data_IF_825227882788
#
_entry.id   IF_825227882788
#
_cell.length_a   1.000
_cell.length_b   1.000
_cell.length_c   1.000
_cell.angle_alpha   90.00
_cell.angle_beta   90.00
_cell.angle_gamma   90.00
#
_symmetry.space_group_name_H-M   'P 1'
#
loop_
_entity.id
_entity.type
_entity.pdbx_description
1 polymer ?
#
# COMPACT_ATOMS: atom_id res chain seq x y z
N UNK A 1 -4.02 -16.73 16.57
CA UNK A 1 -2.77 -15.98 16.93
C UNK A 1 -3.04 -14.66 17.19
N UNK A 2 -2.55 -14.14 17.97
CA UNK A 2 -2.93 -12.59 18.03
C UNK A 2 -2.08 -11.04 17.99
N UNK A 3 -1.06 -11.48 17.42
CA UNK A 3 0.21 -10.63 17.15
C UNK A 3 0.00 -9.26 16.53
N UNK A 4 -0.17 -8.21 17.36
CA UNK A 4 -0.42 -7.11 16.54
C UNK A 4 0.87 -6.44 16.56
N UNK A 5 1.30 -6.31 15.33
CA UNK A 5 2.24 -5.62 14.65
C UNK A 5 1.73 -4.67 14.46
N UNK A 6 2.30 -3.51 14.84
CA UNK A 6 2.57 -1.96 14.33
C UNK A 6 2.41 -1.97 12.56
N UNK A 7 1.80 -1.00 12.41
CA UNK A 7 1.64 -0.57 10.66
C UNK A 7 2.79 -0.83 10.31
N UNK A 8 4.19 0.00 11.02
CA UNK A 8 5.13 0.79 10.40
C UNK A 8 6.35 -0.21 10.33
N UNK A 9 5.64 -1.55 11.07
CA UNK A 9 6.83 -2.98 11.24
C UNK A 9 6.43 -3.64 10.26
N UNK A 10 5.01 -3.66 9.73
CA UNK A 10 4.37 -5.23 8.78
C UNK A 10 4.99 -4.97 7.36
N UNK A 11 5.42 -5.72 6.94
CA UNK A 11 5.62 -6.02 5.58
C UNK A 11 4.60 -5.86 4.51
N UNK A 12 3.14 -5.97 4.52
CA UNK A 12 2.14 -5.67 3.81
C UNK A 12 0.99 -5.04 4.48
N UNK A 13 0.44 -4.37 3.71
CA UNK A 13 -0.92 -3.53 4.45
C UNK A 13 -1.84 -3.85 3.25
N UNK A 14 -2.99 -3.74 4.12
CA UNK A 14 -4.13 -3.50 3.39
C UNK A 14 -4.82 -2.62 3.02
N UNK A 15 -5.52 -1.98 2.22
CA UNK A 15 -5.97 -0.33 1.39
C UNK A 15 -5.87 0.54 2.72
N UNK A 16 -6.81 -0.02 3.46
CA UNK A 16 -7.41 0.83 4.88
C UNK A 16 -5.62 1.38 5.65
N UNK A 17 -4.96 0.48 5.95
CA UNK A 17 -3.82 0.95 6.48
C UNK A 17 -3.16 1.45 5.92
N UNK A 18 -2.95 1.05 4.51
CA UNK A 18 -2.07 2.14 3.75
C UNK A 18 -2.37 3.31 3.82
N UNK A 19 -3.66 3.86 3.61
CA UNK A 19 -4.39 4.85 3.74
C UNK A 19 -3.94 5.41 4.69
N UNK A 20 -4.39 4.81 5.93
CA UNK A 20 -3.59 5.53 7.19
C UNK A 20 -2.22 6.15 6.98
N UNK A 21 -1.89 5.26 6.73
CA UNK A 21 -0.02 5.16 7.19
C UNK A 21 0.65 6.25 6.03
N UNK A 22 -0.17 6.23 5.13
CA UNK A 22 1.02 7.20 3.68
C UNK A 22 -0.13 8.67 3.66
N UNK A 23 -1.44 8.72 4.40
CA UNK A 23 -1.84 9.38 4.29
C UNK A 23 -2.61 10.00 2.65
N UNK A 24 -2.87 8.73 2.02
CA UNK A 24 -3.86 9.11 1.09
C UNK A 24 -4.87 8.35 1.26
N UNK A 25 -6.51 9.32 0.69
CA UNK A 25 -8.12 8.77 0.60
C UNK A 25 -7.78 7.13 0.11
N UNK A 26 -8.47 6.52 1.17
CA UNK A 26 -9.19 5.02 0.27
C UNK A 26 -9.64 5.12 -0.81
N UNK A 27 -9.93 6.03 -1.12
CA UNK A 27 -10.45 5.97 -2.99
C UNK A 27 -9.84 6.15 -4.14
N UNK A 28 -8.36 6.91 -3.98
CA UNK A 28 -7.32 7.63 -4.23
C UNK A 28 -6.90 6.24 -4.69
N UNK A 29 -6.02 5.86 -3.34
CA UNK A 29 -5.53 4.86 -3.20
C UNK A 29 -6.20 3.51 -3.97
N UNK A 30 -7.30 3.22 -4.00
CA UNK A 30 -8.01 1.93 -4.64
C UNK A 30 -7.74 2.17 -5.98
N UNK A 31 -7.77 3.49 -6.58
CA UNK A 31 -7.15 3.73 -8.08
C UNK A 31 -6.62 3.86 -8.77
N UNK A 32 -5.17 4.48 -7.79
CA UNK A 32 -3.88 4.00 -7.85
C UNK A 32 -3.06 2.92 -8.37
N UNK A 33 -4.04 2.02 -7.18
CA UNK A 33 -3.48 0.25 -7.08
C UNK A 33 -4.08 0.12 -8.35
N UNK A 34 -5.19 0.45 -8.93
CA UNK A 34 -5.80 -0.78 -10.10
C UNK A 34 -5.08 0.00 -11.33
N UNK A 35 -4.56 1.01 -11.30
CA UNK A 35 -3.97 1.74 -12.46
C UNK A 35 -2.39 1.39 -12.75
N UNK A 36 -1.55 0.70 -11.52
CA UNK A 36 -0.47 0.27 -11.40
C UNK A 36 -0.71 -0.93 -10.59
N UNK A 37 -1.24 -1.78 -10.88
CA UNK A 37 -1.76 -2.99 -10.46
C UNK A 37 -0.04 -4.42 -11.14
N UNK A 38 0.75 -3.82 -12.11
CA UNK A 38 1.59 -4.43 -12.28
C UNK A 38 3.01 -4.22 -11.68
N UNK A 39 3.11 -2.65 -10.58
CA UNK A 39 4.06 -2.42 -10.12
C UNK A 39 4.14 -3.59 -8.78
N UNK A 40 5.89 -3.38 -8.59
CA UNK A 40 6.03 -4.13 -7.41
C UNK A 40 6.15 -4.11 -6.04
N UNK A 41 4.82 -3.13 -5.75
CA UNK A 41 4.45 -2.76 -4.34
C UNK A 41 3.18 -3.52 -4.44
N UNK A 42 2.45 -3.35 -5.21
CA UNK A 42 1.30 -4.56 -5.31
C UNK A 42 0.77 -5.69 -5.07
N UNK A 43 0.42 -6.54 -4.06
CA UNK A 43 0.57 -7.89 -3.76
C UNK A 43 -0.84 -8.92 -3.85
N UNK A 44 -0.89 -9.26 -4.57
CA UNK A 44 -2.26 -10.04 -4.23
C UNK A 44 -2.51 -11.46 -3.94
N UNK A 45 -2.94 -11.79 -2.49
CA UNK A 45 -3.12 -12.95 -1.96
C UNK A 45 -4.66 -12.79 -1.86
N UNK A 46 -4.99 -14.00 -2.75
CA UNK A 46 -6.37 -14.75 -2.91
C UNK A 46 -6.76 -13.87 -3.98
N UNK A 47 -8.22 -12.97 -3.44
CA UNK A 47 -8.59 -11.62 -3.98
C UNK A 47 -8.49 -10.63 -3.51
N UNK A 48 -7.49 -10.17 -2.45
CA UNK A 48 -7.20 -9.43 -1.63
C UNK A 48 -6.25 -8.68 -1.86
N UNK A 49 -6.23 -7.42 -2.34
CA UNK A 49 -4.84 -6.70 -2.66
C UNK A 49 -3.96 -6.07 -1.35
N UNK A 50 -2.81 -6.01 -1.51
CA UNK A 50 -2.18 -5.86 -0.31
C UNK A 50 -0.96 -5.06 -1.10
N UNK A 51 -0.76 -3.72 0.13
CA UNK A 51 0.75 -2.86 -0.30
C UNK A 51 1.70 -3.07 0.15
N UNK A 52 3.10 -3.57 0.01
CA UNK A 52 4.28 -3.85 0.49
C UNK A 52 4.44 -2.28 0.73
N UNK A 53 4.35 -2.07 2.01
CA UNK A 53 4.77 -0.85 2.68
C UNK A 53 6.28 -0.23 2.15
N UNK A 54 7.56 -0.90 2.34
CA UNK A 54 8.74 -0.23 1.69
C UNK A 54 9.14 -0.03 0.01
N UNK A 55 8.22 -0.93 -0.24
CA UNK A 55 8.22 -0.86 -2.06
C UNK A 55 7.57 0.74 -2.67
N UNK A 56 6.51 0.51 -2.07
CA UNK A 56 5.51 1.74 -2.03
C UNK A 56 6.06 2.94 -1.64
N UNK A 57 6.98 3.41 -0.19
CA UNK A 57 7.59 4.29 0.40
C UNK A 57 8.42 4.84 -1.28
N UNK A 58 9.09 3.51 -1.07
CA UNK A 58 10.17 4.19 -2.65
C UNK A 58 9.59 4.44 -3.70
N UNK A 59 8.62 3.71 -4.20
CA UNK A 59 7.69 4.39 -5.41
C UNK A 59 7.11 5.91 -5.01
N UNK A 60 6.48 6.30 -3.90
CA UNK A 60 6.39 7.37 -3.56
C UNK A 60 7.68 8.31 -3.65
N UNK A 61 8.53 8.06 -2.91
CA UNK A 61 9.63 8.99 -2.82
C UNK A 61 10.21 9.51 -4.34
N UNK A 62 10.00 8.60 -5.58
CA UNK A 62 11.19 8.88 -6.01
C UNK A 62 9.66 9.33 -7.15
N UNK A 63 8.65 9.32 -6.85
CA UNK A 63 7.19 10.23 -7.84
C UNK A 63 6.04 10.75 -6.95
N UNK A 64 6.83 11.48 -6.07
CA UNK A 64 6.10 12.17 -5.41
C UNK A 64 4.94 13.37 -5.95
N UNK A 65 5.35 13.62 -7.13
CA UNK A 65 4.35 14.51 -7.85
C UNK A 65 2.92 13.77 -7.88
N UNK A 66 3.14 12.84 -7.87
CA UNK A 66 2.05 11.95 -8.85
C UNK A 66 0.58 11.94 -7.95
N UNK A 67 0.72 11.89 -6.52
CA UNK A 67 0.25 12.09 -5.56
C UNK A 67 -0.73 13.58 -4.79
#
# INVERSE_FOLDING_TARGET
>A
MNYRVPIWLKYSLNVEEASAYFGIGCKTLRQFITEHDDENFVLMIGSHVRIKRRLFEEYLDLNVSIL
#
